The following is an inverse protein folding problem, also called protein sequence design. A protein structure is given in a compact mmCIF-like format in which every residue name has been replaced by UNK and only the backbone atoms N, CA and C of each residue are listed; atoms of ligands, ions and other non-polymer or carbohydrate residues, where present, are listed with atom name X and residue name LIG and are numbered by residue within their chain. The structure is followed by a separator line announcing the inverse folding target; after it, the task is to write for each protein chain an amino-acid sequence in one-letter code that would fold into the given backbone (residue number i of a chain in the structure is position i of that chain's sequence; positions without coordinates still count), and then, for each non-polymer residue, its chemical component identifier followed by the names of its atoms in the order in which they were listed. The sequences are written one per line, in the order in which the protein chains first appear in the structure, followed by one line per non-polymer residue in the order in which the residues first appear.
data_IF_763986608953
#
_entry.id   IF_763986608953
#
_cell.length_a   1.000
_cell.length_b   1.000
_cell.length_c   1.000
_cell.angle_alpha   90.00
_cell.angle_beta   90.00
_cell.angle_gamma   90.00
#
_symmetry.space_group_name_H-M   'P 1'
#
loop_
_entity.id
_entity.type
_entity.pdbx_description
1 polymer ?
#
# COMPACT_ATOMS: atom_id res chain seq x y z
N UNK A 1 17.72 2.84 11.35
CA UNK A 1 18.36 3.95 10.71
C UNK A 1 19.72 3.92 10.73
N UNK A 2 20.36 4.45 9.55
CA UNK A 2 22.31 4.30 9.86
C UNK A 2 22.65 5.86 10.14
N UNK A 3 23.49 5.51 10.62
CA UNK A 3 24.25 6.36 10.99
C UNK A 3 24.46 7.69 10.83
N UNK A 4 24.77 7.92 9.56
CA UNK A 4 24.93 8.47 8.55
C UNK A 4 23.64 9.86 8.29
N UNK A 5 23.03 8.92 8.09
CA UNK A 5 21.06 9.12 8.40
C UNK A 5 20.56 10.00 9.89
N UNK A 6 20.95 9.28 10.93
CA UNK A 6 21.07 9.64 12.01
C UNK A 6 21.36 10.98 12.35
N UNK A 7 22.52 11.26 12.03
CA UNK A 7 23.93 12.61 11.59
C UNK A 7 23.12 13.57 11.26
N UNK A 8 22.54 13.75 10.16
CA UNK A 8 22.29 14.16 9.36
C UNK A 8 20.51 14.99 10.12
N UNK A 9 20.39 14.15 11.16
CA UNK A 9 19.00 14.40 11.89
C UNK A 9 19.56 15.44 13.14
N UNK A 10 20.44 15.08 13.72
CA UNK A 10 21.03 15.67 14.74
C UNK A 10 21.82 17.26 14.39
N UNK A 11 21.32 17.50 13.53
CA UNK A 11 21.85 19.01 12.50
C UNK A 11 21.24 20.55 12.83
N UNK A 12 21.33 21.29 12.65
CA UNK A 12 21.04 22.50 12.76
C UNK A 12 19.61 22.29 11.35
N UNK A 13 18.29 22.59 11.65
CA UNK A 13 17.60 22.69 10.39
C UNK A 13 17.79 23.84 9.50
N UNK A 14 17.69 23.80 7.95
CA UNK A 14 17.91 25.41 7.64
C UNK A 14 16.13 25.84 7.24
N UNK A 15 16.77 27.30 6.78
CA UNK A 15 15.55 27.88 6.38
C UNK A 15 14.83 26.67 4.62
N UNK A 16 13.52 26.37 4.99
CA UNK A 16 13.68 25.94 3.66
C UNK A 16 13.47 26.36 2.57
N UNK A 17 12.98 27.75 2.16
CA UNK A 17 12.35 28.53 1.33
C UNK A 17 13.47 29.08 0.27
N UNK A 18 14.64 28.19 0.30
CA UNK A 18 15.94 28.90 -0.52
C UNK A 18 16.04 27.54 -1.85
N UNK A 19 16.66 27.97 -2.32
CA UNK A 19 17.30 27.35 -3.96
C UNK A 19 17.22 26.19 -3.50
N UNK A 20 18.51 26.25 -2.68
CA UNK A 20 19.27 24.63 -2.50
C UNK A 20 18.12 23.63 -1.86
N UNK A 21 17.30 23.74 -1.00
CA UNK A 21 16.15 23.25 -0.39
C UNK A 21 15.18 22.79 -1.91
N UNK A 22 15.13 23.65 -2.54
CA UNK A 22 14.23 23.48 -3.87
C UNK A 22 14.53 22.50 -4.87
N UNK A 23 16.29 22.54 -4.86
CA UNK A 23 16.34 21.45 -5.60
C UNK A 23 16.56 19.97 -5.01
N UNK A 24 16.79 20.39 -3.47
CA UNK A 24 16.90 18.70 -2.71
C UNK A 24 15.91 18.00 -3.18
N UNK A 25 14.12 18.73 -3.02
CA UNK A 25 12.98 18.81 -3.38
C UNK A 25 12.41 18.04 -4.62
N UNK A 26 13.15 19.04 -5.62
CA UNK A 26 13.22 18.30 -7.23
C UNK A 26 13.77 17.30 -7.25
N UNK A 27 15.16 16.78 -6.75
CA UNK A 27 15.51 15.52 -6.71
C UNK A 27 15.25 14.19 -5.63
N UNK A 28 14.70 14.67 -5.06
CA UNK A 28 13.40 13.60 -3.81
C UNK A 28 12.26 13.17 -4.61
N UNK A 29 11.58 13.87 -5.71
CA UNK A 29 10.61 13.95 -6.44
C UNK A 29 10.78 13.08 -7.46
N UNK A 30 12.18 13.10 -8.07
CA UNK A 30 12.75 12.74 -9.75
C UNK A 30 13.05 10.76 -8.88
N UNK A 31 13.58 10.86 -7.95
CA UNK A 31 14.09 9.70 -7.24
C UNK A 31 12.77 8.67 -6.82
N UNK A 32 11.99 9.19 -6.20
CA UNK A 32 11.00 8.54 -5.81
C UNK A 32 9.75 7.88 -7.03
N UNK A 33 9.84 9.21 -8.37
CA UNK A 33 9.56 8.30 -9.68
C UNK A 33 10.11 7.00 -10.08
N UNK A 34 11.36 7.36 -10.28
CA UNK A 34 12.50 6.59 -10.44
C UNK A 34 12.25 5.10 -9.83
N UNK A 35 11.80 5.05 -8.47
CA UNK A 35 12.20 3.55 -7.87
C UNK A 35 10.66 2.99 -8.13
N UNK A 36 9.38 4.07 -8.18
CA UNK A 36 8.54 3.31 -8.07
C UNK A 36 7.88 2.76 -9.91
N UNK A 37 8.89 3.30 -10.62
CA UNK A 37 8.72 3.20 -11.88
C UNK A 37 7.54 3.65 -12.82
N UNK A 38 7.66 4.90 -12.12
CA UNK A 38 6.44 5.74 -12.32
C UNK A 38 5.87 6.06 -13.87
N UNK A 39 6.86 6.33 -14.90
CA UNK A 39 7.42 6.76 -16.24
C UNK A 39 7.15 8.00 -16.59
N UNK A 40 6.79 8.61 -17.49
CA UNK A 40 7.01 9.95 -18.04
C UNK A 40 5.78 10.89 -17.83
N UNK A 41 5.98 11.86 -17.22
CA UNK A 41 5.08 13.10 -16.86
C UNK A 41 4.16 12.82 -15.31
N UNK A 42 5.11 11.64 -14.50
CA UNK A 42 4.55 11.11 -13.35
C UNK A 42 5.14 12.66 -12.28
N UNK A 43 4.38 12.69 -11.30
CA UNK A 43 4.66 13.91 -10.29
C UNK A 43 4.81 13.04 -8.77
N UNK A 44 5.44 13.64 -7.65
CA UNK A 44 5.73 13.18 -6.55
C UNK A 44 5.39 14.00 -5.65
N UNK A 45 4.46 14.51 -5.02
CA UNK A 45 4.20 15.11 -3.78
C UNK A 45 4.81 14.55 -2.14
N UNK A 46 4.98 15.34 -1.16
CA UNK A 46 5.24 15.32 0.25
C UNK A 46 4.28 15.71 0.54
N UNK A 47 3.76 14.67 1.69
CA UNK A 47 2.85 15.19 2.65
C UNK A 47 3.59 15.42 4.24
N UNK A 48 3.64 16.19 5.00
CA UNK A 48 3.57 16.44 6.39
C UNK A 48 2.86 15.45 7.31
N UNK A 49 3.28 13.99 7.65
CA UNK A 49 1.83 13.43 7.84
C UNK A 49 2.25 11.64 7.80
N UNK A 50 1.37 10.89 8.42
CA UNK A 50 1.68 9.54 8.51
C UNK A 50 0.83 9.19 6.93
N UNK A 51 1.30 7.79 6.63
CA UNK A 51 0.71 6.87 5.43
C UNK A 51 -0.53 7.32 5.20
N UNK A 52 -1.62 7.33 6.23
CA UNK A 52 -2.65 7.46 6.52
C UNK A 52 -3.71 8.85 6.20
N UNK A 53 -2.72 9.67 6.15
CA UNK A 53 -2.84 10.71 5.85
C UNK A 53 -2.83 11.31 4.18
N UNK A 54 -1.82 10.25 3.19
CA UNK A 54 -1.34 10.17 2.50
C UNK A 54 -2.86 9.47 1.60
N UNK A 55 -2.89 8.36 2.26
CA UNK A 55 -4.78 7.17 1.92
C UNK A 55 -5.71 8.38 2.08
N UNK A 56 -5.89 9.07 2.46
CA UNK A 56 -7.09 9.75 2.61
C UNK A 56 -7.16 11.16 1.88
N UNK A 57 -5.85 12.08 1.49
CA UNK A 57 -5.50 12.58 0.66
C UNK A 57 -5.94 11.98 -0.77
N UNK A 58 -5.46 10.76 -1.01
CA UNK A 58 -5.78 10.60 -2.22
C UNK A 58 -7.02 9.83 -2.90
N UNK A 59 -7.96 9.57 -1.96
CA UNK A 59 -9.01 9.10 -2.12
C UNK A 59 -10.12 10.47 -2.25
N UNK A 60 -9.67 11.64 -1.55
CA UNK A 60 -10.49 12.69 -1.47
C UNK A 60 -10.48 13.70 -2.65
N UNK A 61 -9.06 13.07 -3.38
CA UNK A 61 -8.59 14.31 -4.73
C UNK A 61 -8.79 13.32 -5.58
N UNK A 62 -9.08 12.20 -6.11
CA UNK A 62 -9.30 11.56 -7.07
C UNK A 62 -11.54 11.12 -6.95
N UNK A 63 -11.86 11.26 -5.83
CA UNK A 63 -13.04 10.34 -6.19
C UNK A 63 -14.15 11.23 -5.35
N UNK A 64 -15.55 10.99 -5.83
CA UNK A 64 -16.62 12.15 -5.18
C UNK A 64 -17.59 11.15 -4.88
N UNK A 65 -18.41 11.79 -4.36
CA UNK A 65 -20.45 11.04 -4.08
C UNK A 65 -20.51 10.53 -5.13
N UNK A 66 -20.69 10.75 -6.71
CA UNK A 66 -21.23 10.27 -7.95
C UNK A 66 -20.10 8.83 -8.25
N UNK A 67 -18.78 8.83 -7.14
CA UNK A 67 -18.22 7.50 -7.84
C UNK A 67 -18.41 6.73 -6.72
N UNK A 68 -17.90 5.19 -7.49
CA UNK A 68 -18.23 3.83 -6.34
C UNK A 68 -17.21 2.99 -6.63
N UNK A 69 -16.69 2.89 -5.18
CA UNK A 69 -14.91 2.15 -5.53
C UNK A 69 -15.31 0.48 -4.66
N UNK A 70 -15.18 -0.11 -5.62
CA UNK A 70 -13.98 -1.28 -4.75
C UNK A 70 -13.23 -1.55 -3.85
N UNK A 71 -13.22 -1.80 -2.83
CA UNK A 71 -11.95 -1.49 -1.69
C UNK A 71 -11.55 -3.20 -1.31
N UNK A 72 -10.60 -3.44 -1.67
CA UNK A 72 -10.12 -4.45 -0.69
C UNK A 72 -9.48 -4.59 0.50
N UNK A 73 -10.05 -5.53 1.90
CA UNK A 73 -10.24 -5.37 2.80
C UNK A 73 -9.79 -6.79 3.00
N UNK A 74 -8.22 -7.28 3.51
CA UNK A 74 -7.82 -8.10 3.99
C UNK A 74 -7.54 -8.39 5.73
N UNK A 75 -7.87 -7.01 6.10
CA UNK A 75 -7.02 -6.43 7.60
C UNK A 75 -7.70 -4.88 7.73
N UNK A 76 -6.32 -4.33 8.70
CA UNK A 76 -7.03 -3.28 9.25
C UNK A 76 -6.41 -2.38 8.52
N UNK A 77 -5.32 -2.59 7.57
CA UNK A 77 -4.80 -1.40 6.58
C UNK A 77 -6.56 -1.43 5.26
N UNK A 78 -6.40 -2.26 4.81
CA UNK A 78 -7.43 -2.33 3.80
C UNK A 78 -8.89 -1.82 4.58
N UNK A 79 -8.85 -2.22 5.92
CA UNK A 79 -10.53 -1.67 6.79
C UNK A 79 -10.55 0.15 7.11
N UNK A 80 -8.82 0.80 6.98
CA UNK A 80 -8.59 2.19 6.80
C UNK A 80 -9.48 2.77 5.31
N UNK A 81 -9.20 2.54 3.97
CA UNK A 81 -9.83 2.83 2.69
C UNK A 81 -11.47 2.65 3.02
N UNK A 82 -11.57 1.81 3.43
CA UNK A 82 -13.20 1.70 3.55
C UNK A 82 -13.77 2.63 4.31
N UNK A 83 -12.75 2.98 5.97
CA UNK A 83 -13.17 3.81 6.91
C UNK A 83 -13.42 5.05 6.08
N UNK A 84 -12.29 5.59 5.29
CA UNK A 84 -12.16 7.21 4.60
C UNK A 84 -13.25 7.05 3.42
N UNK A 85 -13.71 6.06 2.57
CA UNK A 85 -15.06 5.88 2.08
C UNK A 85 -15.93 6.39 2.58
N UNK A 86 -16.44 5.95 4.19
CA UNK A 86 -17.45 6.06 4.86
C UNK A 86 -17.33 7.37 5.38
N UNK A 87 -16.73 8.11 6.20
CA UNK A 87 -16.66 9.52 6.81
C UNK A 87 -16.89 10.00 5.19
N UNK A 88 -16.50 10.21 4.07
CA UNK A 88 -16.32 11.29 2.77
C UNK A 88 -17.45 10.93 2.30
N UNK A 89 -18.62 10.41 2.40
CA UNK A 89 -19.71 9.09 2.21
C UNK A 89 -19.56 9.21 0.70
N UNK A 90 -18.60 8.17 0.16
CA UNK A 90 -18.32 7.71 -0.94
C UNK A 90 -18.78 6.72 -1.24
N UNK A 91 -19.95 6.03 -2.27
CA UNK A 91 -19.94 5.52 -2.60
C UNK A 91 -19.17 3.83 -2.42
N UNK A 92 -18.84 2.61 -2.18
CA UNK A 92 -18.11 1.62 -2.47
C UNK A 92 -18.77 0.11 -1.80
N UNK A 93 -18.20 -0.64 -2.54
CA UNK A 93 -18.04 -2.05 -2.12
C UNK A 93 -16.72 -2.69 -2.04
N UNK A 94 -16.90 -3.70 -0.69
CA UNK A 94 -15.96 -4.14 -0.29
C UNK A 94 -15.62 -5.54 -0.36
N UNK A 95 -14.75 -5.73 -0.83
CA UNK A 95 -13.69 -7.16 -1.57
C UNK A 95 -13.55 -7.51 0.34
N UNK A 96 -14.25 -8.64 0.59
CA UNK A 96 -13.20 -8.79 2.43
C UNK A 96 -12.71 -10.09 1.67
N UNK A 97 -11.70 -10.59 2.39
CA UNK A 97 -10.61 -11.36 2.64
C UNK A 97 -10.51 -11.65 3.97
N UNK A 98 -10.50 -13.34 4.23
CA UNK A 98 -9.80 -13.92 5.37
C UNK A 98 -8.42 -13.58 5.85
N UNK A 99 -8.26 -13.49 6.97
CA UNK A 99 -6.98 -13.21 8.05
C UNK A 99 -6.02 -14.09 7.15
N UNK A 100 -4.76 -13.60 6.60
CA UNK A 100 -3.89 -14.52 5.50
C UNK A 100 -4.31 -14.70 4.54
N UNK A 101 -5.66 -14.66 3.98
CA UNK A 101 -5.85 -15.02 2.41
C UNK A 101 -5.56 -14.02 1.40
N UNK A 102 -4.81 -14.71 0.09
CA UNK A 102 -4.75 -13.88 -1.41
C UNK A 102 -6.06 -13.58 -1.90
N UNK A 103 -6.05 -12.32 -2.80
CA UNK A 103 -6.96 -11.89 -3.20
C UNK A 103 -6.75 -13.16 -4.43
N UNK A 104 -7.90 -13.28 -5.20
CA UNK A 104 -8.17 -14.25 -5.95
C UNK A 104 -9.29 -13.94 -7.00
N UNK A 105 -9.10 -14.76 -8.53
CA UNK A 105 -10.10 -14.05 -9.48
C UNK A 105 -11.71 -14.51 -8.92
N UNK A 106 -11.82 -15.20 -7.94
CA UNK A 106 -12.91 -15.66 -7.74
C UNK A 106 -13.26 -14.56 -6.94
N UNK A 107 -12.35 -13.58 -6.18
CA UNK A 107 -12.88 -12.58 -5.39
C UNK A 107 -13.63 -11.82 -6.03
N UNK A 108 -12.75 -11.41 -7.71
CA UNK A 108 -12.99 -10.15 -8.32
C UNK A 108 -14.40 -10.68 -9.56
N UNK A 109 -14.81 -11.68 -9.28
CA UNK A 109 -15.36 -12.27 -10.68
C UNK A 109 -16.94 -11.60 -10.42
N UNK A 110 -17.88 -11.08 -9.05
CA UNK A 110 -19.15 -10.57 -8.67
C UNK A 110 -18.99 -9.11 -9.36
N UNK A 111 -17.99 -8.50 -9.42
CA UNK A 111 -17.31 -6.89 -9.74
C UNK A 111 -17.35 -6.55 -11.16
N UNK A 112 -16.85 -7.74 -12.17
CA UNK A 112 -16.21 -7.45 -13.34
C UNK A 112 -17.27 -6.78 -14.46
N UNK A 113 -17.34 -6.24 -15.31
CA UNK A 113 -18.07 -6.19 -16.31
C UNK A 113 -18.47 -6.87 -17.08
N UNK A 114 -20.00 -6.92 -17.26
CA UNK A 114 -20.85 -8.24 -17.95
C UNK A 114 -20.77 -7.97 -19.20
N UNK A 115 -19.97 -8.64 -20.36
CA UNK A 115 -19.58 -8.81 -21.78
C UNK A 115 -18.22 -8.63 -22.12
N UNK A 116 -17.60 -9.44 -21.55
CA UNK A 116 -16.56 -10.19 -22.34
C UNK A 116 -15.47 -11.48 -21.58
N UNK A 117 -16.00 -12.28 -20.86
CA UNK A 117 -15.03 -13.50 -20.47
C UNK A 117 -14.92 -14.16 -21.44
N UNK A 118 -13.92 -14.06 -22.47
CA UNK A 118 -13.79 -14.77 -23.77
C UNK A 118 -13.79 -15.90 -23.40
N UNK A 119 -15.11 -16.55 -24.24
CA UNK A 119 -14.84 -18.11 -23.99
C UNK A 119 -13.64 -18.55 -24.80
N UNK A 120 -13.12 -19.94 -24.37
CA UNK A 120 -11.49 -20.52 -24.59
C UNK A 120 -12.84 -21.32 -25.81
N UNK A 121 -12.22 -20.88 -26.93
CA UNK A 121 -12.45 -21.33 -28.65
C UNK A 121 -12.28 -23.08 -28.67
N UNK A 122 -13.75 -23.51 -28.32
CA UNK A 122 -14.02 -24.80 -28.96
C UNK A 122 -15.16 -24.75 -30.30
N UNK A 123 -14.09 -24.63 -31.00
CA UNK A 123 -14.36 -24.80 -32.55
C UNK A 123 -15.69 -25.60 -32.78
N UNK A 124 -16.64 -24.89 -33.74
CA UNK A 124 -17.63 -25.23 -34.77
C UNK A 124 -18.43 -24.25 -35.44
N UNK A 125 -17.98 -24.55 -36.96
CA UNK A 125 -18.15 -24.12 -38.04
C UNK A 125 -19.93 -24.25 -37.97
N UNK A 126 -21.30 -23.74 -38.29
CA UNK A 126 -21.76 -23.68 -39.74
C UNK A 126 -22.88 -22.66 -39.64
N UNK A 127 -23.10 -22.21 -40.92
CA UNK A 127 -23.73 -21.55 -41.73
C UNK A 127 -25.37 -20.92 -41.50
N UNK A 128 -25.39 -19.31 -41.53
CA UNK A 128 -26.68 -19.37 -41.92
C UNK A 128 -27.49 -17.97 -42.21
N UNK A 129 -27.63 -17.55 -42.89
CA UNK A 129 -28.34 -16.09 -43.20
C UNK A 129 -29.82 -15.40 -42.79
N UNK A 130 -29.99 -14.66 -42.88
CA UNK A 130 -31.15 -13.70 -42.53
C UNK A 130 -31.42 -12.04 -42.23
N UNK A 131 -31.26 -11.55 -43.16
CA UNK A 131 -31.52 -10.14 -43.32
C UNK A 131 -32.98 -10.10 -42.91
N UNK A 132 -33.02 -8.67 -42.23
CA UNK A 132 -34.29 -7.73 -42.00
C UNK A 132 -34.17 -6.35 -40.96
N UNK A 133 -34.34 -5.21 -42.31
CA UNK A 133 -34.29 -3.96 -41.69
C UNK A 133 -35.62 -3.75 -40.86
N UNK A 134 -35.71 -2.68 -40.56
CA UNK A 134 -36.82 -1.37 -40.07
C UNK A 134 -36.28 -1.06 -38.64
N UNK A 135 -36.03 0.56 -39.48
CA UNK A 135 -36.88 1.86 -39.39
C UNK A 135 -37.46 2.30 -38.31
N UNK A 136 -36.48 3.54 -38.58
CA UNK A 136 -36.62 5.18 -37.11
C UNK A 136 -38.24 5.01 -36.85
N UNK A 137 -38.26 5.78 -35.70
CA UNK A 137 -39.22 6.52 -35.11
C UNK A 137 -38.56 7.26 -33.83
N UNK A 138 -38.55 8.74 -34.35
CA UNK A 138 -38.35 9.83 -33.50
C UNK A 138 -39.77 10.41 -32.55
N UNK A 139 -39.78 10.23 -31.07
CA UNK A 139 -40.68 11.22 -30.68
C UNK A 139 -39.81 11.82 -29.32
N UNK A 140 -39.89 13.52 -28.96
CA UNK A 140 -39.69 14.09 -28.78
C UNK A 140 -40.87 14.25 -27.20
N UNK A 141 -40.09 13.90 -25.58
CA UNK A 141 -40.71 15.01 -24.92
C UNK A 141 -40.06 14.84 -23.63
N UNK A 142 -40.12 16.31 -23.38
CA UNK A 142 -39.61 17.47 -21.93
C UNK A 142 -40.10 16.34 -21.16
N UNK A 143 -39.02 16.27 -20.01
CA UNK A 143 -39.13 16.07 -18.55
C UNK A 143 -38.60 15.31 -17.36
N UNK A 144 -37.74 16.75 -17.24
CA UNK A 144 -36.40 16.24 -16.27
C UNK A 144 -36.95 15.63 -14.93
N UNK A 145 -37.39 14.62 -14.44
CA UNK A 145 -37.57 13.96 -13.45
C UNK A 145 -36.41 13.75 -13.08
N UNK A 146 -35.63 14.17 -11.73
CA UNK A 146 -34.61 13.59 -10.83
C UNK A 146 -34.40 12.06 -10.84
N UNK A 147 -34.30 10.99 -11.94
CA UNK A 147 -34.66 9.94 -11.62
C UNK A 147 -33.00 9.60 -10.61
N UNK A 148 -33.94 9.25 -8.94
CA UNK A 148 -32.96 8.96 -7.99
C UNK A 148 -32.20 7.42 -8.82
N UNK A 149 -30.99 7.20 -9.54
CA UNK A 149 -30.80 5.78 -9.59
C UNK A 149 -30.25 5.42 -8.30
N UNK A 150 -30.59 3.42 -8.47
CA UNK A 150 -30.36 2.68 -7.86
C UNK A 150 -28.97 2.63 -7.57
N UNK A 151 -28.49 2.70 -6.58
CA UNK A 151 -27.01 2.91 -6.20
C UNK A 151 -26.79 1.37 -6.84
N UNK A 152 -26.88 0.55 -6.26
CA UNK A 152 -26.69 -0.86 -7.13
C UNK A 152 -26.59 -0.86 -8.55
N UNK A 153 -27.00 0.05 -9.38
CA UNK A 153 -26.73 -0.33 -10.94
C UNK A 153 -25.66 0.88 -11.17
N UNK A 154 -24.56 1.63 -10.50
CA UNK A 154 -23.43 2.39 -10.70
C UNK A 154 -22.42 1.50 -10.89
N UNK A 155 -21.41 1.91 -12.40
CA UNK A 155 -21.01 1.34 -12.46
C UNK A 155 -19.45 1.70 -11.42
N UNK A 156 -19.06 0.74 -11.09
CA UNK A 156 -17.37 1.11 -10.54
C UNK A 156 -16.68 1.87 -11.26
N UNK A 157 -15.85 2.76 -10.98
CA UNK A 157 -14.76 4.05 -11.49
C UNK A 157 -13.45 3.83 -10.78
N UNK A 158 -13.39 3.19 -9.32
CA UNK A 158 -11.82 3.13 -8.62
C UNK A 158 -11.65 2.23 -7.87
N UNK A 159 -10.81 1.42 -7.95
CA UNK A 159 -10.15 0.34 -6.93
C UNK A 159 -9.27 0.47 -5.95
N UNK A 160 -9.50 0.49 -4.98
CA UNK A 160 -8.72 1.03 -3.75
C UNK A 160 -7.81 -0.82 -3.16
N UNK A 161 -6.89 -0.13 -2.96
CA UNK A 161 -5.96 -1.77 -2.61
C UNK A 161 -4.31 -1.82 -1.93
N UNK A 162 -4.46 -1.94 -1.10
CA UNK A 162 -2.62 -2.03 0.20
C UNK A 162 -2.08 -3.17 -0.73
N UNK A 163 -0.89 -3.03 -1.83
CA UNK A 163 -0.43 -4.04 -2.15
C UNK A 163 0.03 -5.12 -1.22
N UNK A 164 0.30 -4.99 -0.09
CA UNK A 164 0.85 -5.68 1.60
C UNK A 164 0.27 -5.18 2.43
N UNK A 165 -0.89 -6.56 2.61
CA UNK A 165 -1.76 -6.51 3.91
C UNK A 165 -1.01 -6.56 5.26
N UNK A 166 -0.18 -5.26 6.20
CA UNK A 166 0.76 -5.68 7.15
C UNK A 166 0.06 -6.45 7.89
N UNK A 167 -1.16 -6.27 8.35
CA UNK A 167 -1.87 -6.81 9.64
C UNK A 167 -1.91 -8.40 9.74
N UNK A 168 -1.55 -8.70 8.26
CA UNK A 168 -1.65 -10.44 8.14
C UNK A 168 -0.74 -10.99 7.53
N UNK A 169 0.40 -10.18 7.00
CA UNK A 169 1.48 -10.09 5.94
C UNK A 169 1.20 -10.64 4.63
N UNK A 170 -0.17 -10.56 4.37
CA UNK A 170 -0.40 -10.57 2.58
C UNK A 170 -0.25 -10.03 1.48
N UNK A 171 0.40 -10.54 1.03
CA UNK A 171 1.04 -9.56 -0.79
C UNK A 171 0.17 -9.90 -1.42
N UNK A 172 -0.67 -8.88 -2.18
CA UNK A 172 -1.48 -9.17 -3.19
C UNK A 172 -0.79 -9.85 -4.57
N UNK A 173 -1.65 -9.96 -5.27
CA UNK A 173 -0.90 -10.29 -6.80
C UNK A 173 -1.43 -8.90 -7.42
N UNK A 174 -0.44 -8.03 -7.71
CA UNK A 174 -0.13 -7.08 -8.51
C UNK A 174 -0.77 -7.24 -10.15
N UNK A 175 -0.29 -7.89 -10.53
CA UNK A 175 -0.64 -8.75 -12.08
C UNK A 175 -2.07 -8.86 -12.29
N UNK A 176 -3.15 -9.29 -11.09
CA UNK A 176 -3.97 -9.77 -11.36
C UNK A 176 -4.86 -8.83 -11.35
N UNK A 177 -4.70 -7.66 -10.13
CA UNK A 177 -5.47 -6.57 -9.88
C UNK A 177 -5.19 -5.61 -11.34
N UNK A 178 -4.13 -5.45 -11.48
CA UNK A 178 -3.71 -4.50 -12.46
C UNK A 178 -4.70 -4.77 -13.70
N UNK A 179 -4.65 -6.03 -14.36
CA UNK A 179 -5.83 -6.89 -15.27
C UNK A 179 -6.80 -6.74 -15.03
N UNK A 180 -7.71 -6.64 -13.85
CA UNK A 180 -8.94 -6.49 -13.42
C UNK A 180 -9.17 -5.27 -13.84
N UNK A 181 -7.98 -4.33 -13.13
CA UNK A 181 -8.45 -2.93 -13.49
C UNK A 181 -8.72 -2.32 -14.94
N UNK A 182 -7.60 -2.67 -15.53
CA UNK A 182 -7.51 -2.44 -17.34
C UNK A 182 -8.79 -2.68 -17.73
N UNK A 183 -9.60 -4.10 -17.53
CA UNK A 183 -10.37 -4.35 -18.31
C UNK A 183 -11.94 -3.80 -17.91
N UNK A 184 -11.91 -3.22 -16.65
CA UNK A 184 -12.97 -2.90 -16.04
C UNK A 184 -13.05 -1.12 -15.86
N UNK A 185 -11.77 -0.70 -16.38
CA UNK A 185 -11.31 0.85 -17.03
C UNK A 185 -11.35 1.67 -15.45
N UNK A 186 -11.36 0.79 -14.17
CA UNK A 186 -10.71 1.51 -13.11
C UNK A 186 -9.44 2.23 -12.93
N UNK A 187 -9.85 3.30 -12.04
CA UNK A 187 -8.31 4.21 -11.02
C UNK A 187 -8.09 3.56 -10.11
N UNK A 188 -6.83 2.32 -10.51
CA UNK A 188 -6.02 1.79 -9.61
C UNK A 188 -5.03 2.79 -8.52
N UNK A 189 -5.96 2.62 -7.16
CA UNK A 189 -5.19 3.57 -6.12
C UNK A 189 -4.40 2.13 -5.20
N UNK A 190 -3.43 2.83 -4.53
CA UNK A 190 -2.44 1.83 -4.43
C UNK A 190 -1.47 2.11 -3.49
N UNK A 191 -1.96 1.50 -1.67
CA UNK A 191 -1.25 1.30 -0.55
C UNK A 191 0.26 0.77 -0.72
N UNK A 192 1.52 1.30 -0.91
CA UNK A 192 2.45 0.83 -0.54
C UNK A 192 3.82 0.98 0.43
N UNK A 193 3.23 1.52 1.17
CA UNK A 193 3.51 1.93 2.18
C UNK A 193 4.77 1.12 2.85
N UNK A 194 4.68 -0.33 2.99
CA UNK A 194 5.00 -1.30 3.50
C UNK A 194 5.81 -2.40 2.82
N UNK A 195 5.60 -2.24 1.39
CA UNK A 195 6.26 -3.03 0.42
C UNK A 195 7.18 -2.46 -0.47
N UNK A 196 7.07 -0.76 -0.14
CA UNK A 196 8.29 -0.32 -1.00
C UNK A 196 9.06 -0.41 -0.51
N UNK A 197 10.32 -0.77 -1.46
CA UNK A 197 11.30 -1.13 -1.29
C UNK A 197 12.08 -2.61 -0.90
N UNK A 198 10.70 -2.85 -0.91
CA UNK A 198 11.07 -4.67 0.35
C UNK A 198 10.33 -5.50 -0.89
N UNK A 199 9.49 -5.10 -1.46
CA UNK A 199 9.10 -5.87 -2.95
C UNK A 199 9.18 -5.19 -4.23
N UNK A 200 9.41 -5.66 -5.35
CA UNK A 200 8.98 -4.79 -6.54
C UNK A 200 7.74 -4.62 -7.05
N UNK A 201 8.58 -3.03 -7.34
CA UNK A 201 6.63 -2.37 -7.82
C UNK A 201 7.16 -1.43 -9.01
N UNK A 202 6.03 -2.24 -9.94
CA UNK A 202 5.83 -1.55 -11.20
C UNK A 202 4.85 -0.46 -11.61
N UNK A 203 5.16 0.62 -11.29
CA UNK A 203 4.12 1.66 -11.02
C UNK A 203 3.56 1.35 -12.55
N UNK A 204 4.29 1.82 -13.59
CA UNK A 204 3.62 1.79 -15.13
C UNK A 204 3.23 0.82 -15.55
N UNK A 205 3.83 -0.19 -15.78
CA UNK A 205 3.01 -1.32 -16.18
C UNK A 205 1.93 -2.12 -15.49
N UNK A 206 2.30 -1.84 -14.57
CA UNK A 206 0.46 -2.08 -13.83
C UNK A 206 -0.58 -1.19 -13.81
N UNK A 207 -0.02 -0.57 -14.67
CA UNK A 207 -1.01 0.43 -14.86
C UNK A 207 -1.99 1.49 -13.68
N UNK A 208 -0.82 1.55 -12.28
CA UNK A 208 -1.13 1.89 -10.83
C UNK A 208 -1.43 3.65 -11.26
N UNK A 209 -2.37 4.51 -10.88
CA UNK A 209 -2.60 5.88 -11.16
C UNK A 209 -2.00 6.68 -10.10
N UNK A 210 -2.32 6.07 -8.72
CA UNK A 210 -1.74 6.66 -7.80
C UNK A 210 -1.07 5.86 -6.68
N UNK A 211 0.12 5.96 -6.53
CA UNK A 211 0.82 4.99 -5.11
C UNK A 211 1.39 6.01 -4.39
N UNK A 212 1.13 5.53 -2.92
CA UNK A 212 1.58 6.06 -1.65
C UNK A 212 2.40 5.44 -0.91
N UNK A 213 3.76 6.26 -0.23
CA UNK A 213 4.72 4.93 0.95
C UNK A 213 4.45 6.25 2.05
N UNK A 214 5.69 5.56 2.84
CA UNK A 214 5.69 6.12 4.01
C UNK A 214 7.42 6.46 4.56
N UNK A 215 7.93 7.16 5.04
CA UNK A 215 9.21 7.93 5.20
C UNK A 215 9.56 6.26 6.39
N UNK A 216 8.96 5.85 7.58
CA UNK A 216 9.20 5.08 8.67
C UNK A 216 9.20 3.51 8.32
N UNK A 217 8.85 3.68 6.65
CA UNK A 217 9.20 1.80 6.22
C UNK A 217 10.51 1.32 5.87
N UNK A 218 10.81 0.90 4.95
CA UNK A 218 11.98 0.40 3.96
C UNK A 218 12.64 2.21 4.14
N UNK A 219 12.59 2.61 3.87
CA UNK A 219 13.58 4.23 3.78
C UNK A 219 14.18 4.49 5.42
N UNK A 220 13.34 3.50 6.50
CA UNK A 220 14.11 3.32 7.90
C UNK A 220 14.52 4.69 7.97
N UNK A 221 13.35 6.16 7.90
CA UNK A 221 13.57 7.60 8.04
C UNK A 221 12.56 7.72 9.58
N UNK A 222 12.77 9.26 10.27
CA UNK A 222 11.70 8.84 11.23
C UNK A 222 10.57 9.11 10.64
N UNK A 223 9.44 8.71 11.33
CA UNK A 223 7.86 9.35 10.63
C UNK A 223 7.49 10.61 10.71
N UNK A 224 6.64 10.89 9.83
CA UNK A 224 6.57 12.70 9.42
C UNK A 224 5.85 13.01 8.05
N UNK A 225 6.77 12.12 7.26
CA UNK A 225 6.71 12.26 5.45
C UNK A 225 5.56 10.88 5.09
N UNK A 226 4.89 11.18 4.46
CA UNK A 226 4.31 10.13 3.14
C UNK A 226 4.53 11.20 2.46
N UNK A 227 4.85 10.24 0.87
CA UNK A 227 4.94 10.43 -0.56
C UNK A 227 4.10 9.80 -1.42
N UNK A 228 3.09 10.89 -2.20
CA UNK A 228 2.22 10.12 -3.31
C UNK A 228 2.78 10.42 -4.67
N UNK A 229 2.46 9.06 -5.15
CA UNK A 229 3.31 9.28 -6.62
C UNK A 229 1.92 9.28 -7.40
N UNK A 230 2.02 10.03 -8.90
CA UNK A 230 1.17 9.95 -9.79
C UNK A 230 1.20 10.33 -10.72
N UNK A 231 0.68 8.72 -11.68
CA UNK A 231 0.87 9.14 -13.19
C UNK A 231 0.26 10.42 -13.73
N UNK A 232 0.64 10.67 -14.97
CA UNK A 232 0.32 11.69 -15.77
C UNK A 232 -1.40 12.47 -15.76
N UNK A 233 -2.19 11.16 -16.07
CA UNK A 233 -3.67 11.23 -15.93
C UNK A 233 -3.99 11.44 -14.55
N UNK A 234 -3.52 10.91 -13.90
CA UNK A 234 -4.30 11.52 -12.46
C UNK A 234 -3.71 12.84 -12.09
N UNK A 235 -2.57 12.86 -12.09
CA UNK A 235 -2.07 14.58 -12.34
C UNK A 235 -3.12 15.48 -12.93
N UNK A 236 -3.24 15.36 -14.33
CA UNK A 236 -4.54 16.02 -14.72
C UNK A 236 -5.79 16.18 -14.13
N UNK A 237 -6.12 14.78 -13.90
CA UNK A 237 -7.73 14.12 -12.59
C UNK A 237 -7.60 15.25 -11.76
N UNK A 238 -6.77 15.27 -10.65
CA UNK A 238 -6.20 16.08 -9.86
C UNK A 238 -6.77 17.82 -10.17
N UNK A 239 -5.34 18.39 -10.97
CA UNK A 239 -5.92 19.76 -11.04
C UNK A 239 -6.89 20.14 -11.49
N UNK A 240 -8.05 19.05 -12.43
CA UNK A 240 -9.69 19.27 -12.57
C UNK A 240 -10.64 19.37 -11.44
N UNK A 241 -9.98 18.66 -10.12
CA UNK A 241 -11.26 18.51 -9.15
C UNK A 241 -10.84 19.14 -8.08
N UNK A 242 -12.31 19.19 -7.52
CA UNK A 242 -12.68 20.40 -6.45
C UNK A 242 -12.78 19.70 -5.25
N UNK A 243 -11.38 20.05 -4.09
CA UNK A 243 -10.96 19.25 -2.58
C UNK A 243 -11.89 20.43 -2.01
N UNK A 244 -12.46 18.77 -0.51
CA UNK A 244 -12.87 20.22 0.66
C UNK A 244 -12.28 19.86 1.20
N UNK A 245 -10.54 20.20 1.18
CA UNK A 245 -9.70 20.02 2.21
C UNK A 245 -8.73 21.22 1.67
N UNK A 246 -8.37 21.91 3.07
CA UNK A 246 -7.24 22.74 3.02
C UNK A 246 -6.03 22.04 2.69
N UNK A 247 -5.77 21.04 3.70
CA UNK A 247 -4.40 20.76 3.69
C UNK A 247 -4.07 19.43 2.85
N UNK A 248 -5.09 18.73 2.61
CA UNK A 248 -5.45 17.46 1.69
C UNK A 248 -5.32 17.69 0.14
N UNK A 249 -5.60 19.14 -0.16
CA UNK A 249 -5.46 19.86 -1.56
C UNK A 249 -4.53 19.08 -2.51
N UNK A 250 -4.14 18.52 -3.00
CA UNK A 250 -3.08 17.97 -3.76
C UNK A 250 -2.71 18.27 -5.23
N UNK A 251 -3.30 19.75 -5.27
CA UNK A 251 -3.35 20.80 -6.66
C UNK A 251 -2.32 21.77 -6.34
N UNK A 252 -2.36 22.14 -4.98
CA UNK A 252 -1.88 22.90 -4.15
C UNK A 252 -0.10 22.76 -4.00
N UNK A 253 -0.17 21.28 -3.84
CA UNK A 253 1.02 20.93 -3.57
C UNK A 253 1.67 20.20 -5.34
N UNK A 254 1.00 20.31 -5.92
CA UNK A 254 1.44 19.84 -7.46
C UNK A 254 1.70 21.35 -8.00
N UNK A 255 1.50 22.21 -7.98
CA UNK A 255 1.63 23.51 -8.23
C UNK A 255 2.65 23.82 -7.37
N UNK A 256 3.12 24.21 -6.42
CA UNK A 256 4.23 24.57 -5.17
C UNK A 256 5.24 23.27 -6.00
N UNK A 257 5.49 22.40 -6.11
CA UNK A 257 6.31 21.09 -6.67
C UNK A 257 6.81 21.31 -7.55
N UNK A 258 6.27 22.47 -8.76
CA UNK A 258 6.49 22.85 -9.95
C UNK A 258 8.32 23.82 -9.29
N UNK A 259 8.19 24.48 -8.50
CA UNK A 259 9.53 25.02 -8.07
C UNK A 259 9.90 24.68 -6.86
N UNK A 260 9.67 22.93 -6.47
CA UNK A 260 10.28 22.30 -5.24
C UNK A 260 10.26 23.00 -4.15
N UNK A 261 8.88 23.45 -3.80
CA UNK A 261 8.42 23.54 -2.10
C UNK A 261 6.73 22.92 -2.00
N UNK A 262 6.74 22.80 -1.07
CA UNK A 262 5.42 23.01 -0.59
C UNK A 262 4.39 23.73 0.18
N UNK A 263 3.38 23.85 -0.01
CA UNK A 263 2.06 24.89 0.33
C UNK A 263 2.26 25.42 1.76
N UNK A 264 2.63 24.39 2.54
CA UNK A 264 2.61 24.42 4.39
C UNK A 264 4.12 24.33 3.97
N UNK A 265 4.51 24.86 5.75
CA UNK A 265 5.80 24.53 5.97
C UNK A 265 5.89 22.62 6.41
N UNK A 266 7.36 22.31 5.63
CA UNK A 266 6.96 20.60 5.71
C UNK A 266 7.94 20.33 6.79
N UNK A 267 8.26 18.71 6.99
CA UNK A 267 8.93 18.25 7.89
C UNK A 267 10.34 18.07 7.12
N UNK A 268 11.18 19.53 7.32
CA UNK A 268 12.22 19.65 6.49
C UNK A 268 13.17 18.76 7.28
N UNK A 269 13.53 18.64 7.84
CA UNK A 269 15.01 17.42 8.82
C UNK A 269 14.65 16.33 8.15
N UNK A 270 13.69 15.67 8.18
CA UNK A 270 13.16 14.48 7.76
C UNK A 270 13.03 14.11 5.77
N UNK A 271 12.98 15.51 5.05
CA UNK A 271 13.24 15.57 3.45
C UNK A 271 14.25 15.75 3.79
N UNK A 272 15.28 16.23 4.09
CA UNK A 272 17.17 16.34 4.13
C UNK A 272 17.44 14.61 4.18
N UNK A 273 16.76 13.94 5.27
CA UNK A 273 17.39 12.66 5.77
C UNK A 273 16.66 11.92 4.76
N UNK A 274 15.02 12.01 3.95
CA UNK A 274 15.34 11.59 2.80
C UNK A 274 15.90 11.73 1.31
N UNK A 275 16.59 12.87 1.15
CA UNK A 275 17.17 13.07 -0.02
C UNK A 275 18.57 12.28 0.32
N UNK A 276 19.04 11.82 1.14
CA UNK A 276 20.30 11.47 1.55
C UNK A 276 20.07 9.61 1.22
N UNK A 277 19.05 9.34 1.84
CA UNK A 277 18.91 7.80 1.55
C UNK A 277 18.61 7.61 0.40
N UNK A 278 17.38 8.50 -0.30
CA UNK A 278 17.28 7.70 -1.68
C UNK A 278 18.61 8.34 -2.66
N UNK A 279 19.43 8.92 -2.34
CA UNK A 279 20.76 8.97 -2.60
C UNK A 279 21.80 7.14 -2.26
N UNK A 280 21.43 6.91 -1.00
CA UNK A 280 22.40 5.71 -1.16
C UNK A 280 21.33 4.56 -1.74
N UNK A 281 20.26 4.83 -1.77
CA UNK A 281 19.73 3.37 -2.70
C UNK A 281 19.96 3.57 -4.08
N UNK A 282 19.93 4.61 -4.65
CA UNK A 282 20.39 4.99 -5.52
C UNK A 282 22.13 4.37 -6.18
N UNK A 283 23.05 4.68 -5.42
CA UNK A 283 24.08 4.02 -5.41
C UNK A 283 24.47 3.08 -5.28
N UNK A 284 23.61 2.33 -4.59
CA UNK A 284 23.61 0.81 -4.59
C UNK A 284 22.86 0.20 -4.96
N UNK A 285 21.96 0.71 -5.71
CA UNK A 285 20.93 0.23 -6.82
C UNK A 285 19.87 -0.48 -5.97
N UNK A 286 18.15 0.13 -6.56
CA UNK A 286 17.34 -0.70 -5.85
C UNK A 286 17.16 -2.00 -6.13
N UNK A 287 17.23 -2.71 -6.79
CA UNK A 287 17.31 -4.19 -6.81
C UNK A 287 18.35 -4.81 -5.85
N UNK A 288 19.54 -4.09 -5.45
CA UNK A 288 20.24 -4.28 -4.69
C UNK A 288 19.66 -4.35 -2.92
N UNK A 289 19.15 -3.42 -3.08
CA UNK A 289 18.22 -2.67 -1.82
C UNK A 289 17.20 -4.09 -1.57
N UNK A 290 16.20 -4.37 -2.81
CA UNK A 290 15.33 -5.33 -2.43
C UNK A 290 15.88 -6.85 -2.11
N UNK A 291 17.19 -6.76 -2.58
CA UNK A 291 17.92 -8.28 -2.72
C UNK A 291 18.34 -8.40 -1.03
N UNK A 292 18.79 -7.56 -0.46
CA UNK A 292 19.40 -7.65 0.77
C UNK A 292 17.85 -7.68 1.80
N UNK A 293 17.07 -7.03 1.71
CA UNK A 293 15.67 -7.09 2.19
C UNK A 293 15.56 -8.76 2.53
N UNK A 294 15.27 -9.17 0.65
CA UNK A 294 14.63 -10.55 1.25
C UNK A 294 15.66 -11.64 1.30
N UNK A 295 16.69 -11.30 1.23
CA UNK A 295 17.70 -12.38 1.81
C UNK A 295 17.71 -12.20 3.80
N UNK A 296 17.18 -10.90 4.17
CA UNK A 296 17.17 -10.96 5.39
C UNK A 296 15.89 -11.49 6.19
N UNK A 297 15.14 -11.50 5.20
CA UNK A 297 13.53 -12.07 5.40
C UNK A 297 13.38 -13.51 5.65
N UNK A 298 14.44 -14.48 4.19
CA UNK A 298 14.48 -15.54 4.37
C UNK A 298 15.32 -16.26 5.17
N UNK A 299 16.32 -15.63 5.42
CA UNK A 299 17.65 -15.84 6.56
C UNK A 299 16.23 -16.35 8.33
N UNK A 300 15.41 -14.98 8.10
CA UNK A 300 14.70 -15.25 9.62
C UNK A 300 13.48 -16.66 9.54
N UNK A 301 13.43 -16.62 8.26
CA UNK A 301 11.93 -17.70 7.96
C UNK A 301 12.85 -19.01 7.73
N UNK A 302 13.89 -19.47 7.88
CA UNK A 302 14.69 -20.56 7.82
C UNK A 302 15.10 -20.59 9.16
N UNK A 303 15.95 -20.09 9.89
CA UNK A 303 16.11 -19.87 11.52
C UNK A 303 14.65 -20.20 12.36
N UNK A 304 13.39 -19.82 12.21
CA UNK A 304 12.14 -19.94 12.41
C UNK A 304 11.67 -21.38 12.68
N UNK A 305 12.05 -22.05 11.41
CA UNK A 305 11.43 -23.45 11.12
C UNK A 305 11.30 -24.06 12.29
N UNK A 306 12.20 -24.39 12.83
CA UNK A 306 12.41 -25.57 13.76
C UNK A 306 11.45 -24.94 15.24
N UNK A 307 10.89 -23.78 15.39
CA UNK A 307 10.20 -23.35 16.73
C UNK A 307 8.50 -23.52 16.24
N UNK A 308 8.02 -23.76 17.59
CA UNK A 308 6.48 -23.51 17.55
C UNK A 308 5.55 -22.42 17.01
N UNK A 309 6.31 -22.16 15.63
CA UNK A 309 5.50 -21.02 14.84
C UNK A 309 4.96 -21.56 13.69
N UNK A 310 3.87 -21.14 13.65
CA UNK A 310 3.18 -21.01 11.99
C UNK A 310 3.23 -19.72 11.22
N UNK A 311 3.85 -19.89 10.19
CA UNK A 311 3.47 -18.38 9.09
C UNK A 311 1.77 -18.61 8.62
N UNK A 312 1.10 -17.78 9.25
CA UNK A 312 -0.33 -17.17 8.28
C UNK A 312 -0.70 -16.54 7.68
N UNK A 313 0.20 -16.30 6.51
CA UNK A 313 0.22 -15.88 4.88
C UNK A 313 0.47 -16.72 3.67
N UNK A 314 -0.84 -16.72 2.98
CA UNK A 314 -0.84 -17.82 1.76
C UNK A 314 0.36 -17.06 0.94
N UNK A 315 0.70 -15.38 0.95
CA UNK A 315 1.08 -14.90 0.00
C UNK A 315 2.12 -13.70 0.65
N UNK A 316 3.58 -14.37 0.90
CA UNK A 316 4.95 -13.36 1.68
C UNK A 316 5.17 -12.43 0.84
N UNK A 317 5.39 -10.62 1.62
CA UNK A 317 6.10 -9.77 1.40
C UNK A 317 7.72 -10.42 2.08
N UNK A 318 8.73 -9.63 1.75
CA UNK A 318 10.03 -9.18 2.09
C UNK A 318 9.84 -8.84 3.42
N UNK A 319 9.09 -8.07 3.15
CA UNK A 319 8.43 -6.77 4.43
C UNK A 319 9.06 -6.87 5.72
N UNK A 320 8.10 -8.50 6.04
CA UNK A 320 7.29 -8.86 6.99
C UNK A 320 7.07 -10.65 7.25
N UNK A 321 7.53 -10.92 8.22
CA UNK A 321 6.82 -12.60 8.70
C UNK A 321 6.01 -12.32 9.77
N UNK A 322 4.75 -12.79 9.46
CA UNK A 322 3.20 -12.82 10.34
C UNK A 322 3.61 -14.37 10.90
N UNK A 323 3.18 -14.40 12.49
CA UNK A 323 3.78 -16.02 13.16
C UNK A 323 2.70 -15.57 14.04
N UNK A 324 1.94 -17.18 14.08
CA UNK A 324 0.87 -17.93 14.69
C UNK A 324 1.54 -18.55 16.00
N UNK A 325 1.74 -18.43 17.35
CA UNK A 325 2.28 -19.66 17.94
C UNK A 325 1.37 -20.52 17.95
N UNK A 326 1.95 -21.78 17.83
CA UNK A 326 1.55 -23.30 17.96
C UNK A 326 1.27 -23.98 18.65
N UNK A 327 1.96 -23.68 20.22
CA UNK A 327 2.15 -23.98 21.29
C UNK A 327 0.80 -23.87 22.83
N UNK A 328 1.50 -24.90 23.58
CA UNK A 328 -0.16 -24.52 24.75
C UNK A 328 0.76 -24.61 26.21
N UNK A 329 -0.34 -23.54 26.77
CA UNK A 329 0.05 -23.27 28.10
C UNK A 329 -0.22 -24.63 28.69
N UNK A 330 0.52 -24.66 30.04
CA UNK A 330 0.47 -26.04 30.88
C UNK A 330 -1.31 -26.04 31.45
N UNK A 331 -2.22 -25.61 31.19
CA UNK A 331 -3.28 -25.26 30.81
C UNK A 331 -3.92 -26.06 30.00
N UNK A 332 -3.45 -26.32 28.64
CA UNK A 332 -3.72 -26.71 27.55
C UNK A 332 -4.33 -25.47 26.65
N UNK A 333 -4.26 -24.30 27.55
CA UNK A 333 -4.97 -22.95 26.59
C UNK A 333 -3.77 -22.80 25.55
N UNK A 334 -4.55 -21.52 24.05
CA UNK A 334 -3.35 -21.38 23.31
C UNK A 334 -2.76 -20.62 23.93
N UNK A 335 -0.88 -20.59 23.47
CA UNK A 335 0.07 -19.68 23.92
C UNK A 335 -0.35 -18.29 22.97
N UNK A 336 0.08 -16.88 23.99
CA UNK A 336 -0.90 -15.65 23.52
C UNK A 336 0.38 -15.26 22.68
N UNK A 337 0.45 -14.74 21.21
CA UNK A 337 0.78 -13.73 20.63
C UNK A 337 1.54 -12.37 21.21
N UNK A 338 0.37 -11.67 21.93
CA UNK A 338 0.97 -10.40 22.93
C UNK A 338 1.90 -10.83 23.57
N UNK A 339 1.52 -11.89 24.62
CA UNK A 339 2.46 -12.30 25.95
C UNK A 339 4.04 -12.89 25.65
N UNK A 340 4.12 -13.32 24.11
CA UNK A 340 5.71 -13.68 23.62
C UNK A 340 6.27 -11.92 23.12
N UNK A 341 5.24 -11.30 22.34
CA UNK A 341 5.81 -9.84 22.18
C UNK A 341 6.38 -9.63 23.57
N UNK A 342 5.67 -9.28 25.12
CA UNK A 342 5.88 -8.23 26.19
C UNK A 342 7.08 -9.24 26.89
N UNK A 343 7.04 -10.58 26.69
CA UNK A 343 8.46 -11.01 27.36
C UNK A 343 9.66 -10.91 26.81
N UNK A 344 9.39 -10.96 24.91
CA UNK A 344 10.44 -10.34 24.33
C UNK A 344 11.05 -8.93 24.14
N UNK A 345 9.93 -7.90 24.51
CA UNK A 345 10.22 -6.41 24.94
C UNK A 345 10.95 -6.21 26.47
N UNK A 346 10.24 -7.16 27.36
CA UNK A 346 10.71 -6.63 28.77
C UNK A 346 11.86 -7.51 29.65
N UNK A 347 11.73 -9.05 28.71
CA UNK A 347 13.30 -9.48 29.40
C UNK A 347 14.42 -9.51 28.05
N UNK A 348 14.43 -9.47 26.84
CA UNK A 348 14.97 -9.22 25.82
C UNK A 348 15.55 -7.84 25.49
N UNK A 349 14.38 -7.08 25.38
CA UNK A 349 14.83 -5.78 24.64
C UNK A 349 14.30 -5.55 23.18
N UNK A 350 13.61 -6.78 22.79
CA UNK A 350 13.57 -7.14 21.18
C UNK A 350 12.16 -6.67 21.36
N UNK A 351 11.49 -6.13 20.04
CA UNK A 351 10.45 -5.32 19.76
C UNK A 351 9.89 -5.83 18.40
N UNK A 352 9.05 -6.52 18.78
CA UNK A 352 8.57 -6.75 17.34
C UNK A 352 6.98 -6.27 17.28
N UNK A 353 6.15 -6.74 16.45
CA UNK A 353 5.01 -5.97 15.92
C UNK A 353 4.04 -6.76 16.12
N UNK A 354 3.31 -6.67 17.69
CA UNK A 354 2.12 -7.07 18.23
C UNK A 354 0.87 -6.81 17.21
N UNK A 355 -0.06 -7.06 17.00
CA UNK A 355 -1.48 -7.00 16.28
C UNK A 355 -2.31 -6.49 17.29
N UNK A 356 -3.57 -5.93 16.92
CA UNK A 356 -4.66 -5.65 17.65
C UNK A 356 -6.08 -6.14 17.24
N UNK A 357 -7.23 -5.75 17.72
CA UNK A 357 -8.11 -6.26 17.74
C UNK A 357 -8.09 -8.24 17.57
N UNK A 358 -9.29 -8.30 16.88
CA UNK A 358 -8.94 -10.09 17.15
C UNK A 358 -7.93 -10.78 16.77
N UNK A 359 -6.79 -10.28 16.37
CA UNK A 359 -5.27 -11.16 16.00
C UNK A 359 -4.55 -10.30 17.28
N UNK A 360 -4.97 -9.71 18.36
CA UNK A 360 -3.98 -9.79 19.05
C UNK A 360 -3.11 -10.51 20.23
N UNK A 361 -3.88 -11.58 20.09
CA UNK A 361 -3.63 -13.05 21.13
C UNK A 361 -3.16 -13.63 20.11
N UNK A 362 -3.24 -13.64 18.45
CA UNK A 362 -3.31 -15.03 17.95
C UNK A 362 -1.86 -14.92 16.87
N UNK A 363 -1.51 -13.79 16.56
CA UNK A 363 -0.55 -13.30 15.66
C UNK A 363 0.02 -11.71 15.65
N UNK A 364 1.84 -12.34 16.19
CA UNK A 364 2.55 -11.44 15.88
C UNK A 364 3.36 -10.87 14.47
N UNK A 365 4.48 -10.31 14.10
CA UNK A 365 4.96 -9.79 12.88
C UNK A 365 6.41 -9.43 13.19
N UNK A 366 7.24 -10.01 12.61
CA UNK A 366 8.96 -9.61 12.66
C UNK A 366 9.03 -9.17 11.18
N UNK A 367 9.37 -7.86 11.47
CA UNK A 367 9.78 -6.29 10.16
C UNK A 367 11.15 -7.11 9.60
N UNK A 368 11.41 -7.02 8.58
CA UNK A 368 12.94 -7.22 7.77
C UNK A 368 13.19 -6.39 7.11
N UNK A 369 12.25 -4.62 7.11
CA UNK A 369 12.61 -3.51 6.65
C UNK A 369 13.34 -2.61 8.00
N UNK A 370 14.17 -1.84 7.06
CA UNK A 370 15.23 -0.57 7.65
C UNK A 370 15.96 -1.38 7.72
N UNK A 371 17.44 -0.64 8.80
CA UNK A 371 18.43 -1.03 9.03
C UNK A 371 18.94 -2.15 10.10
N UNK A 372 18.53 -3.47 9.54
CA UNK A 372 18.47 -4.51 10.68
C UNK A 372 19.64 -5.42 9.67
N UNK A 373 19.86 -6.34 10.23
CA UNK A 373 21.05 -7.94 9.99
C UNK A 373 20.58 -8.93 10.24
N UNK A 374 22.12 -10.04 9.70
CA UNK A 374 21.36 -11.20 10.08
C UNK A 374 21.77 -12.03 11.63
N UNK A 375 22.48 -10.48 12.04
CA UNK A 375 22.81 -11.24 13.66
C UNK A 375 21.93 -10.36 14.65
N UNK A 376 20.81 -9.76 14.33
CA UNK A 376 19.33 -9.06 14.72
C UNK A 376 18.34 -10.48 14.41
N UNK A 377 18.08 -10.98 13.25
CA UNK A 377 17.71 -11.96 13.45
C UNK A 377 17.71 -13.11 14.64
N UNK A 378 19.19 -13.49 14.65
CA UNK A 378 19.91 -14.84 15.20
C UNK A 378 19.47 -14.18 16.73
N UNK A 379 20.05 -12.85 17.56
CA UNK A 379 19.65 -12.54 18.75
C UNK A 379 17.55 -12.72 19.39
N UNK A 380 16.77 -12.48 18.31
CA UNK A 380 15.33 -13.10 18.14
C UNK A 380 15.45 -14.26 18.28
N UNK A 381 16.17 -15.24 17.77
CA UNK A 381 15.68 -16.72 17.64
C UNK A 381 15.97 -17.10 18.62
N UNK A 382 17.55 -16.79 19.22
CA UNK A 382 18.29 -17.24 20.27
C UNK A 382 17.04 -16.71 21.36
N UNK A 383 16.54 -16.01 21.62
CA UNK A 383 15.16 -15.06 22.56
C UNK A 383 14.24 -16.39 22.16
N UNK A 384 13.94 -16.34 21.54
CA UNK A 384 12.66 -17.23 21.47
C UNK A 384 12.97 -19.04 21.62
N UNK A 385 14.68 -19.38 21.23
CA UNK A 385 14.47 -20.85 21.66
C UNK A 385 14.64 -20.27 23.51
N UNK A 386 15.23 -19.70 23.90
CA UNK A 386 15.19 -19.78 25.70
C UNK A 386 13.98 -19.72 26.07
N UNK A 387 12.78 -18.64 25.04
CA UNK A 387 11.79 -18.81 26.14
C UNK A 387 10.89 -20.20 25.40
N UNK A 388 11.42 -20.87 24.75
CA UNK A 388 10.97 -22.63 24.34
C UNK A 388 11.35 -23.67 25.00
N UNK A 389 12.84 -23.57 25.62
CA UNK A 389 13.52 -24.49 27.35
C UNK A 389 13.05 -23.61 28.25
N UNK A 390 11.97 -22.72 28.71
CA UNK A 390 11.34 -21.91 29.49
C UNK A 390 10.10 -22.59 29.91
N UNK A 391 9.71 -23.26 28.39
CA UNK A 391 7.95 -23.88 28.43
C UNK A 391 6.88 -22.73 28.60
N UNK A 392 7.60 -21.64 27.67
CA UNK A 392 7.15 -20.23 27.62
C UNK A 392 6.46 -20.32 26.07
N UNK A 393 6.36 -20.66 25.04
CA UNK A 393 6.39 -21.34 23.94
C UNK A 393 5.29 -22.46 23.68
#
# INVERSE_FOLDING_TARGET
MEEEIRKIGAEEIPYFRTPEFSALMKENESLMNRFMKAGEGARTVFLTGSGTAAMEAAVINLFTKQDRLLVVNGGSFGARFVRICQIHGIPYDEIRLEAGKKLTKAHLAPYAISGDLGQEDSGQEDSGQGDSVREDSCQDDSGRKSSGQDPSTQRYTGFLVNVHETSTGVRYDMELISRFCRENRLWLVVDAISSFLADEFLMEKWGVDLVLTGSQKALALPPGIAAIVMNERTVKRVEESRVESLYFNLKDYLKDGERGQTPFTPAVGILIQMNRRLQMIEEKGLVGEQEQIKELAEDFRQKIGELPFQIVSESLSAAETPLAPTGKNADGSPVSAYRIFEILKDEYGIFVCPNGGELAEKVFRVGHIGHLTKEDNQKLVDALRDMQDRGLL
#
